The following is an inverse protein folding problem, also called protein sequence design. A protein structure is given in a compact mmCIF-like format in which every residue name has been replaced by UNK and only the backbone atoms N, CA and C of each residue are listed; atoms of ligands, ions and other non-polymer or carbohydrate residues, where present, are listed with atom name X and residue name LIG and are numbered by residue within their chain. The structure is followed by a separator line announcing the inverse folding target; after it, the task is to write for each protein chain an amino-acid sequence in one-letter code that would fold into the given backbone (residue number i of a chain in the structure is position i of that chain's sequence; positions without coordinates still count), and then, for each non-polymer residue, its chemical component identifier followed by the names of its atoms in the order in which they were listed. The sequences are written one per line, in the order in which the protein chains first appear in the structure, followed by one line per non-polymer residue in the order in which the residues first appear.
data_IF_443207873842
#
_entry.id   IF_443207873842
#
_cell.length_a   1.000
_cell.length_b   1.000
_cell.length_c   1.000
_cell.angle_alpha   90.00
_cell.angle_beta   90.00
_cell.angle_gamma   90.00
#
_symmetry.space_group_name_H-M   'P 1'
#
loop_
_entity.id
_entity.type
_entity.pdbx_description
1 polymer ?
#
# COMPACT_ATOMS: atom_id res chain seq x y z
N UNK A 1 -12.61 -45.27 -21.55
CA UNK A 1 -12.32 -47.18 -22.56
C UNK A 1 -10.61 -47.10 -22.28
N UNK A 2 -10.28 -48.11 -21.65
CA UNK A 2 -9.19 -48.54 -21.66
C UNK A 2 -7.83 -49.16 -22.75
N UNK A 3 -6.87 -49.47 -22.83
CA UNK A 3 -5.74 -48.94 -21.98
C UNK A 3 -4.40 -49.22 -22.99
N UNK A 4 -3.18 -49.26 -22.07
CA UNK A 4 -1.66 -49.43 -23.09
C UNK A 4 -0.70 -49.40 -21.57
N UNK A 5 -0.29 -50.06 -19.93
CA UNK A 5 0.17 -51.17 -20.56
C UNK A 5 1.75 -51.05 -20.63
N UNK A 6 2.68 -51.60 -19.64
CA UNK A 6 3.82 -52.41 -19.76
C UNK A 6 4.79 -52.40 -18.20
N UNK A 7 4.33 -53.69 -17.49
CA UNK A 7 5.43 -54.42 -17.51
C UNK A 7 6.63 -54.35 -16.57
N UNK A 8 6.56 -54.90 -15.33
CA UNK A 8 7.42 -55.95 -14.95
C UNK A 8 8.96 -56.19 -14.68
N UNK A 9 9.13 -55.67 -12.92
CA UNK A 9 9.77 -56.41 -11.81
C UNK A 9 11.48 -57.54 -12.17
N UNK A 10 11.94 -57.49 -11.48
CA UNK A 10 12.60 -58.42 -10.10
C UNK A 10 13.26 -57.93 -9.54
N UNK A 11 13.52 -58.78 -8.62
CA UNK A 11 14.43 -58.53 -6.63
C UNK A 11 15.69 -59.67 -6.96
N UNK A 12 16.60 -59.36 -5.85
CA UNK A 12 17.49 -60.42 -5.41
C UNK A 12 18.75 -59.37 -4.68
N UNK A 13 18.57 -59.35 -3.41
CA UNK A 13 19.13 -60.52 -2.46
C UNK A 13 20.63 -60.33 -1.84
N UNK A 14 20.59 -59.93 -0.89
CA UNK A 14 21.89 -60.07 0.03
C UNK A 14 23.07 -60.49 -0.06
N UNK A 15 24.34 -59.95 0.64
CA UNK A 15 24.71 -61.05 2.08
C UNK A 15 26.53 -60.07 1.99
N UNK A 16 26.33 -59.68 3.58
CA UNK A 16 27.60 -59.51 4.86
C UNK A 16 28.78 -58.71 4.08
N UNK A 17 29.01 -57.61 5.16
CA UNK A 17 30.44 -57.62 5.98
C UNK A 17 31.96 -58.04 5.32
N UNK A 18 32.53 -57.08 5.65
CA UNK A 18 33.89 -57.01 6.27
C UNK A 18 34.89 -55.89 6.76
N UNK A 19 35.24 -55.24 7.54
CA UNK A 19 35.64 -54.20 7.84
C UNK A 19 37.10 -54.00 7.37
N UNK A 20 37.81 -52.76 7.33
CA UNK A 20 39.16 -52.17 7.40
C UNK A 20 39.50 -51.20 7.37
N UNK A 21 40.10 -50.54 8.63
CA UNK A 21 40.25 -48.90 8.76
C UNK A 21 40.77 -48.46 8.04
N UNK A 22 40.29 -46.79 7.61
CA UNK A 22 41.70 -45.81 7.90
C UNK A 22 41.42 -44.62 8.56
N UNK A 23 42.08 -44.71 9.60
CA UNK A 23 41.96 -43.64 10.20
C UNK A 23 42.35 -42.11 9.35
N UNK A 24 41.81 -41.02 10.08
CA UNK A 24 42.44 -39.69 9.59
C UNK A 24 41.51 -39.21 11.12
N UNK A 25 42.24 -38.85 11.99
CA UNK A 25 42.33 -37.54 13.25
C UNK A 25 41.55 -36.47 12.88
N UNK A 26 40.82 -35.88 13.43
CA UNK A 26 40.22 -34.43 13.88
C UNK A 26 41.14 -34.06 15.04
N UNK A 27 41.68 -33.37 15.25
CA UNK A 27 42.21 -32.36 16.10
C UNK A 27 41.21 -31.33 16.69
N UNK A 28 41.14 -31.68 17.84
CA UNK A 28 40.38 -30.86 18.81
C UNK A 28 41.02 -29.25 19.42
N UNK A 29 39.48 -28.83 19.45
CA UNK A 29 40.13 -27.58 20.48
C UNK A 29 39.94 -25.97 20.37
N UNK A 30 38.97 -25.82 19.89
CA UNK A 30 38.73 -23.89 20.63
C UNK A 30 37.37 -23.60 20.97
N UNK A 31 36.72 -24.15 22.11
CA UNK A 31 35.39 -23.67 22.49
C UNK A 31 35.42 -22.38 22.57
N UNK A 32 34.68 -21.35 21.51
CA UNK A 32 34.43 -19.92 22.01
C UNK A 32 33.17 -20.01 22.62
N UNK A 33 33.02 -19.84 23.96
CA UNK A 33 32.02 -19.36 25.29
C UNK A 33 31.14 -18.88 24.04
N UNK A 34 30.05 -19.27 24.50
CA UNK A 34 28.73 -18.75 24.03
C UNK A 34 28.60 -18.08 25.47
N UNK A 35 28.55 -16.91 25.89
CA UNK A 35 27.88 -15.80 27.19
C UNK A 35 26.25 -16.72 27.28
N UNK A 36 26.08 -17.02 28.13
CA UNK A 36 24.82 -17.04 28.24
C UNK A 36 23.98 -16.10 29.08
N UNK A 37 22.95 -15.07 28.63
CA UNK A 37 22.42 -14.40 29.10
C UNK A 37 20.88 -14.95 30.00
N UNK A 38 21.52 -14.86 31.18
CA UNK A 38 20.29 -15.18 32.47
C UNK A 38 19.44 -13.92 31.52
N UNK A 39 18.39 -13.95 31.12
CA UNK A 39 17.42 -13.78 32.04
C UNK A 39 16.49 -14.09 32.58
N UNK A 40 16.01 -12.86 33.23
CA UNK A 40 15.43 -13.20 34.95
C UNK A 40 13.87 -13.62 34.91
N UNK A 41 13.97 -14.95 34.36
CA UNK A 41 12.39 -16.12 34.76
C UNK A 41 12.14 -15.50 36.04
N UNK A 42 12.18 -14.68 36.78
CA UNK A 42 11.03 -14.56 37.91
C UNK A 42 10.16 -13.14 38.32
N UNK A 43 9.39 -12.63 37.26
CA UNK A 43 8.69 -11.69 36.86
C UNK A 43 7.28 -12.31 36.71
N UNK A 44 7.02 -13.36 36.34
CA UNK A 44 6.04 -13.89 35.78
C UNK A 44 5.43 -14.90 36.65
N UNK A 45 5.27 -14.67 37.66
CA UNK A 45 4.49 -15.82 39.01
C UNK A 45 3.72 -15.22 39.89
N UNK A 46 3.41 -13.67 40.10
CA UNK A 46 1.75 -13.67 40.75
C UNK A 46 1.16 -12.09 39.74
N UNK A 47 0.80 -13.13 39.10
CA UNK A 47 -1.02 -12.81 38.24
C UNK A 47 -2.42 -13.36 39.05
N UNK A 48 -2.56 -13.01 40.58
CA UNK A 48 -3.71 -13.71 41.17
C UNK A 48 -4.70 -13.15 40.28
N UNK A 49 -5.46 -14.26 39.01
CA UNK A 49 -6.28 -14.33 38.42
C UNK A 49 -7.54 -14.78 38.83
N UNK A 50 -8.01 -14.94 40.38
CA UNK A 50 -8.96 -15.23 40.91
C UNK A 50 -9.58 -14.27 41.71
N UNK A 51 -10.53 -13.37 41.02
CA UNK A 51 -11.31 -12.90 41.29
C UNK A 51 -12.87 -11.98 40.07
N UNK A 52 -12.00 -12.08 38.57
CA UNK A 52 -12.68 -11.02 38.12
C UNK A 52 -13.69 -11.49 36.77
N UNK A 53 -15.06 -11.63 37.95
CA UNK A 53 -16.59 -11.97 37.62
C UNK A 53 -17.01 -10.48 36.52
N UNK A 54 -16.32 -10.99 35.00
CA UNK A 54 -17.00 -9.89 34.16
C UNK A 54 -18.49 -10.17 33.86
N UNK A 55 -19.61 -9.59 34.52
CA UNK A 55 -21.00 -9.06 34.47
C UNK A 55 -20.82 -8.19 33.57
N UNK A 56 -22.06 -7.88 32.21
CA UNK A 56 -22.22 -7.01 31.38
C UNK A 56 -22.81 -6.18 31.77
N UNK A 57 -22.73 -5.55 32.74
CA UNK A 57 -23.24 -4.15 33.19
C UNK A 57 -22.04 -3.31 33.47
N UNK A 58 -20.90 -3.50 33.68
CA UNK A 58 -19.41 -2.73 33.68
C UNK A 58 -18.70 -2.93 32.98
N UNK A 59 -18.86 -2.93 31.38
CA UNK A 59 -17.92 -3.22 30.13
C UNK A 59 -17.22 -1.15 29.83
N UNK A 60 -17.79 -0.85 30.68
CA UNK A 60 -17.99 1.14 30.58
C UNK A 60 -17.21 1.67 31.52
N UNK A 61 -16.29 1.21 32.51
CA UNK A 61 -15.42 2.05 33.03
C UNK A 61 -14.29 1.84 33.25
N UNK A 62 -12.94 1.06 32.30
CA UNK A 62 -11.85 0.75 32.10
C UNK A 62 -11.13 1.02 30.74
N UNK A 63 -11.09 2.51 30.12
CA UNK A 63 -10.85 3.01 29.42
C UNK A 63 -10.29 4.41 29.66
N UNK A 64 -9.41 4.64 30.52
CA UNK A 64 -8.50 5.89 30.88
C UNK A 64 -7.63 6.14 29.85
N UNK A 65 -7.56 6.33 28.78
CA UNK A 65 -6.31 6.75 27.77
C UNK A 65 -6.00 8.34 27.73
N UNK A 66 -5.68 9.31 29.05
CA UNK A 66 -4.99 10.08 29.14
C UNK A 66 -3.33 9.95 29.30
N UNK A 67 -3.16 9.03 29.58
CA UNK A 67 -1.72 8.54 29.79
C UNK A 67 -0.71 7.63 28.73
N UNK A 68 -1.46 7.66 27.17
CA UNK A 68 -0.52 7.27 25.83
C UNK A 68 0.46 8.63 25.47
N UNK A 69 1.28 9.05 26.31
CA UNK A 69 2.36 9.82 26.11
C UNK A 69 3.60 9.58 26.57
N UNK A 70 4.59 8.63 25.38
CA UNK A 70 5.49 8.25 26.06
C UNK A 70 6.36 8.30 24.96
N UNK A 71 7.50 9.14 24.54
CA UNK A 71 8.10 9.68 23.83
C UNK A 71 9.18 8.94 23.55
N UNK A 72 9.75 7.92 22.94
CA UNK A 72 10.78 7.29 22.84
C UNK A 72 11.48 8.38 21.91
N UNK A 73 13.10 8.96 22.56
CA UNK A 73 14.08 9.51 22.39
C UNK A 73 15.33 8.49 21.85
N UNK A 74 15.65 8.74 20.07
CA UNK A 74 16.48 7.84 20.15
C UNK A 74 17.48 8.68 19.14
N UNK A 75 17.77 9.71 19.35
CA UNK A 75 19.22 10.91 19.40
C UNK A 75 20.55 9.95 19.86
N UNK A 76 21.19 9.42 19.06
CA UNK A 76 22.71 9.32 19.08
C UNK A 76 23.47 8.12 17.58
N UNK A 77 22.42 7.64 17.45
CA UNK A 77 23.72 6.60 16.05
C UNK A 77 23.34 7.67 14.34
N UNK A 78 23.56 8.53 14.46
CA UNK A 78 23.87 8.71 12.68
C UNK A 78 25.57 9.15 12.41
N UNK A 79 26.26 8.68 11.80
CA UNK A 79 27.71 8.51 10.89
C UNK A 79 27.60 9.71 10.27
N UNK A 80 28.51 10.60 10.57
CA UNK A 80 28.54 11.92 9.41
C UNK A 80 28.88 11.72 8.05
N UNK A 81 28.53 11.63 7.31
CA UNK A 81 28.59 11.94 5.71
C UNK A 81 29.28 13.26 4.99
N UNK A 82 30.72 13.66 5.31
CA UNK A 82 31.38 15.03 4.39
C UNK A 82 31.03 15.28 2.68
N UNK A 83 30.29 15.86 2.67
CA UNK A 83 29.70 16.28 1.33
C UNK A 83 30.37 16.82 0.18
N UNK A 84 30.40 15.46 -0.56
CA UNK A 84 32.01 16.09 -1.51
C UNK A 84 31.10 17.22 -3.00
N UNK A 85 31.97 17.48 -3.16
CA UNK A 85 32.02 18.72 -4.62
C UNK A 85 31.96 18.19 -5.66
N UNK A 86 30.78 18.88 -6.13
CA UNK A 86 30.12 18.19 -7.68
C UNK A 86 31.52 18.45 -8.37
N UNK A 87 31.99 17.17 -9.34
CA UNK A 87 32.20 17.50 -11.02
C UNK A 87 32.10 18.35 -11.89
N UNK A 88 33.22 18.93 -12.36
CA UNK A 88 32.63 19.96 -13.76
C UNK A 88 32.18 19.24 -15.02
N UNK A 89 31.36 20.22 -15.73
CA UNK A 89 31.27 19.82 -17.04
C UNK A 89 32.37 20.04 -18.42
N UNK A 90 32.13 18.98 -19.19
CA UNK A 90 33.20 19.06 -19.99
C UNK A 90 32.65 20.31 -21.35
N UNK A 91 33.80 20.96 -21.45
CA UNK A 91 33.62 21.83 -22.67
C UNK A 91 34.82 21.07 -23.68
N UNK A 92 33.86 21.46 -25.00
CA UNK A 92 34.14 21.80 -26.62
C UNK A 92 33.71 21.34 -27.68
N UNK A 93 33.64 21.54 -28.39
CA UNK A 93 32.86 21.99 -29.90
C UNK A 93 33.80 21.59 -31.27
N UNK A 94 32.63 20.88 -31.84
CA UNK A 94 33.22 20.21 -33.43
C UNK A 94 32.44 19.13 -34.19
N UNK A 95 31.98 18.22 -34.43
CA UNK A 95 31.04 19.23 -36.26
C UNK A 95 30.71 18.39 -37.18
N UNK A 96 29.54 19.19 -37.24
CA UNK A 96 28.44 18.51 -38.11
C UNK A 96 29.26 17.99 -39.79
N UNK A 97 28.42 17.09 -40.13
CA UNK A 97 28.36 17.17 -41.85
C UNK A 97 26.69 17.15 -42.53
N UNK A 98 26.68 17.71 -43.39
CA UNK A 98 25.85 18.37 -44.06
C UNK A 98 25.48 17.94 -45.78
N UNK A 99 24.11 17.30 -46.04
CA UNK A 99 24.18 16.53 -47.62
C UNK A 99 22.99 16.87 -47.98
N UNK A 100 22.31 18.27 -48.44
CA UNK A 100 21.25 17.74 -48.76
C UNK A 100 21.10 17.84 -50.23
N UNK A 101 19.92 17.39 -50.63
CA UNK A 101 19.49 18.02 -52.64
C UNK A 101 18.65 17.22 -53.27
N UNK A 102 17.06 17.89 -53.39
CA UNK A 102 16.78 18.18 -54.41
C UNK A 102 15.77 16.34 -54.27
N UNK A 103 14.04 16.86 -55.35
CA UNK A 103 12.99 17.85 -56.05
C UNK A 103 11.74 17.22 -56.34
N UNK A 104 11.06 18.50 -55.95
CA UNK A 104 9.59 18.22 -56.83
C UNK A 104 8.57 17.71 -56.23
N UNK A 105 7.36 18.02 -56.22
CA UNK A 105 5.91 18.36 -56.35
C UNK A 105 5.46 18.13 -57.77
N UNK A 106 4.30 17.31 -57.63
CA UNK A 106 2.75 18.25 -58.40
C UNK A 106 1.68 18.28 -57.51
N UNK A 107 0.49 18.66 -57.84
CA UNK A 107 -0.53 18.84 -57.10
C UNK A 107 -2.06 18.83 -58.19
N UNK A 108 -3.22 18.84 -57.71
CA UNK A 108 -4.48 18.45 -58.45
C UNK A 108 -5.03 17.33 -58.76
N UNK A 109 -6.61 16.72 -58.27
CA UNK A 109 -7.62 17.87 -57.84
C UNK A 109 -8.79 16.97 -57.21
N UNK A 110 -9.23 17.30 -56.54
CA UNK A 110 -10.61 16.39 -55.79
C UNK A 110 -11.36 16.50 -57.09
N UNK A 111 -12.31 15.12 -56.91
CA UNK A 111 -13.88 15.62 -56.34
C UNK A 111 -14.38 13.97 -55.09
N UNK A 112 -15.79 15.17 -54.66
CA UNK A 112 -16.52 14.81 -53.74
C UNK A 112 -17.29 12.94 -53.74
N UNK A 113 -17.54 12.29 -53.44
CA UNK A 113 -19.04 11.56 -53.68
C UNK A 113 -18.98 10.57 -51.37
N UNK A 114 -19.85 10.71 -50.93
CA UNK A 114 -20.82 10.00 -50.07
C UNK A 114 -20.26 8.97 -49.05
N UNK A 115 -20.02 9.19 -47.83
CA UNK A 115 -20.16 8.06 -47.13
C UNK A 115 -21.08 7.36 -46.56
N UNK A 116 -20.97 6.48 -46.29
CA UNK A 116 -22.06 5.35 -46.09
C UNK A 116 -22.56 4.99 -44.69
N UNK A 117 -23.71 5.51 -44.50
CA UNK A 117 -24.65 5.38 -43.62
C UNK A 117 -24.63 4.38 -42.71
N UNK A 118 -24.37 4.19 -41.56
CA UNK A 118 -24.50 3.16 -40.83
C UNK A 118 -25.95 3.02 -40.00
N UNK A 119 -27.10 2.03 -40.50
CA UNK A 119 -28.49 1.91 -39.49
C UNK A 119 -28.14 2.21 -37.72
N UNK A 120 -29.16 3.09 -37.45
CA UNK A 120 -29.05 3.78 -35.99
C UNK A 120 -29.72 2.50 -35.06
N UNK A 121 -29.36 2.07 -34.36
CA UNK A 121 -30.02 1.08 -32.95
C UNK A 121 -31.59 2.01 -32.74
N UNK A 122 -32.48 0.88 -33.03
CA UNK A 122 -33.67 0.95 -32.62
C UNK A 122 -34.07 0.98 -30.83
N UNK A 123 -34.60 1.79 -30.30
CA UNK A 123 -34.59 2.12 -29.02
C UNK A 123 -35.04 0.38 -27.61
N UNK A 124 -34.09 -0.07 -27.20
CA UNK A 124 -34.14 -0.73 -26.84
C UNK A 124 -35.02 -0.44 -25.73
N UNK A 125 -36.11 0.00 -24.99
CA UNK A 125 -36.54 0.39 -23.66
C UNK A 125 -36.89 -1.30 -23.05
N UNK A 126 -35.67 -1.47 -22.63
CA UNK A 126 -35.00 -2.67 -22.05
C UNK A 126 -35.12 -1.89 -20.63
N UNK A 127 -35.70 -2.18 -19.59
CA UNK A 127 -35.39 -1.90 -18.02
C UNK A 127 -34.06 -2.64 -18.00
N UNK A 128 -33.09 -1.98 -17.77
CA UNK A 128 -31.71 -2.01 -16.89
C UNK A 128 -32.57 -2.29 -15.69
N UNK A 129 -32.70 -3.40 -15.39
CA UNK A 129 -33.00 -3.34 -13.86
C UNK A 129 -31.80 -3.29 -12.97
N UNK A 130 -32.12 -2.56 -12.12
CA UNK A 130 -30.90 -2.28 -11.39
C UNK A 130 -30.42 -3.29 -10.75
N UNK A 131 -29.27 -3.58 -10.97
CA UNK A 131 -28.71 -4.59 -10.12
C UNK A 131 -28.95 -4.38 -8.82
N UNK A 132 -29.56 -5.44 -7.70
CA UNK A 132 -29.58 -4.99 -6.27
C UNK A 132 -29.08 -3.74 -5.62
N UNK A 133 -29.34 -3.23 -5.33
CA UNK A 133 -27.97 -2.62 -4.56
C UNK A 133 -27.51 -3.08 -3.65
N UNK A 134 -25.86 -3.62 -3.73
CA UNK A 134 -25.36 -4.55 -2.83
C UNK A 134 -25.61 -4.14 -1.50
N UNK A 135 -25.51 -5.79 -0.76
CA UNK A 135 -25.73 -5.39 0.15
C UNK A 135 -25.13 -4.21 0.94
N UNK A 136 -25.92 -3.78 1.98
CA UNK A 136 -25.44 -2.53 2.64
C UNK A 136 -24.50 -3.06 3.64
N UNK A 137 -23.48 -2.39 3.83
CA UNK A 137 -21.84 -2.54 4.41
C UNK A 137 -22.29 -2.78 5.33
N UNK A 138 -23.49 -2.19 6.36
CA UNK A 138 -23.77 -2.75 7.89
C UNK A 138 -24.22 -4.01 8.29
N UNK A 139 -24.08 -5.08 6.83
CA UNK A 139 -24.35 -6.50 7.07
C UNK A 139 -22.92 -7.09 6.52
N UNK A 140 -21.99 -6.66 6.19
CA UNK A 140 -20.76 -7.29 5.89
C UNK A 140 -19.73 -6.25 7.29
N UNK A 141 -19.80 -5.51 7.60
CA UNK A 141 -19.33 -4.62 8.76
C UNK A 141 -19.98 -4.02 9.75
N UNK A 142 -19.80 -3.89 10.93
CA UNK A 142 -19.89 -3.03 12.00
C UNK A 142 -20.28 -1.55 11.97
N UNK A 143 -21.34 -1.01 11.80
CA UNK A 143 -21.74 0.33 11.81
C UNK A 143 -22.33 0.54 13.61
N UNK A 144 -21.66 1.81 13.74
CA UNK A 144 -21.85 2.53 15.24
C UNK A 144 -21.65 3.77 15.02
N UNK A 145 -22.65 4.34 15.49
CA UNK A 145 -22.83 5.88 15.40
C UNK A 145 -22.83 6.18 13.29
N UNK A 146 -21.79 7.21 13.22
CA UNK A 146 -21.31 7.51 11.45
C UNK A 146 -20.09 6.88 11.95
N UNK A 147 -19.27 5.98 12.15
CA UNK A 147 -18.34 5.24 11.86
C UNK A 147 -18.78 3.82 11.35
N UNK A 148 -18.11 3.08 10.17
CA UNK A 148 -18.35 1.69 9.31
C UNK A 148 -16.88 1.26 9.83
N UNK A 149 -16.62 -0.08 10.35
CA UNK A 149 -15.68 -0.94 11.14
C UNK A 149 -15.77 -2.34 10.11
N UNK A 150 -14.79 -2.60 8.84
CA UNK A 150 -14.78 -3.40 7.64
C UNK A 150 -13.87 -4.33 8.72
N UNK A 151 -12.52 -4.52 9.54
CA UNK A 151 -11.84 -5.18 9.49
C UNK A 151 -11.55 -6.27 9.25
N UNK A 152 -10.79 -7.44 8.55
CA UNK A 152 -10.67 -8.53 8.47
C UNK A 152 -12.00 -9.79 7.65
N UNK A 153 -12.83 -8.13 7.38
CA UNK A 153 -14.37 -8.72 6.99
C UNK A 153 -13.42 -9.76 5.11
N UNK A 154 -12.61 -10.02 4.79
CA UNK A 154 -12.11 -10.72 3.71
C UNK A 154 -12.77 -9.78 2.41
N UNK A 155 -12.60 -8.37 2.46
CA UNK A 155 -13.10 -7.17 1.21
C UNK A 155 -12.24 -7.70 0.16
N UNK A 156 -13.03 -8.01 -0.55
CA UNK A 156 -11.99 -7.74 -2.04
C UNK A 156 -11.99 -6.10 -2.42
N UNK A 157 -13.09 -5.07 -2.05
CA UNK A 157 -13.50 -4.24 -2.60
C UNK A 157 -14.39 -3.28 -1.56
N UNK A 158 -14.57 -1.81 -1.47
CA UNK A 158 -14.71 -1.23 -0.73
C UNK A 158 -16.43 -1.45 -0.87
N UNK A 159 -17.09 -1.51 0.42
CA UNK A 159 -18.40 -1.69 -0.13
C UNK A 159 -19.28 -0.52 -0.11
N UNK A 160 -20.89 -0.57 -0.21
CA UNK A 160 -21.46 0.82 -0.32
C UNK A 160 -21.67 0.93 1.02
N UNK A 161 -20.95 2.98 1.49
CA UNK A 161 -21.01 3.38 2.61
C UNK A 161 -22.37 4.05 2.97
N UNK A 162 -22.65 4.50 4.01
CA UNK A 162 -24.04 4.56 4.15
C UNK A 162 -23.06 6.42 4.02
N UNK A 163 -24.11 7.22 3.26
CA UNK A 163 -24.17 8.69 3.07
C UNK A 163 -23.47 9.39 4.28
N UNK A 164 -24.11 9.73 5.79
CA UNK A 164 -23.52 9.73 6.95
C UNK A 164 -21.91 9.44 7.30
N UNK A 165 -21.72 8.47 6.70
CA UNK A 165 -20.34 7.92 6.89
C UNK A 165 -19.34 8.93 7.35
N UNK A 166 -18.60 9.14 8.79
CA UNK A 166 -17.45 9.76 9.02
C UNK A 166 -15.96 9.17 8.89
N UNK A 167 -15.99 8.02 9.17
CA UNK A 167 -15.18 6.89 9.86
C UNK A 167 -15.45 5.76 9.23
N UNK A 168 -14.21 5.42 8.07
CA UNK A 168 -14.21 4.03 7.86
C UNK A 168 -12.91 3.32 8.49
N UNK A 169 -12.59 2.43 8.91
CA UNK A 169 -11.99 1.50 8.98
C UNK A 169 -12.40 -0.11 8.33
N UNK A 170 -11.36 0.19 7.24
CA UNK A 170 -10.76 -1.77 7.07
C UNK A 170 -9.94 -2.11 6.38
N UNK A 171 -9.02 -2.38 7.63
CA UNK A 171 -8.22 -2.61 7.62
C UNK A 171 -8.00 -4.19 7.40
N UNK A 172 -6.52 -4.77 6.89
CA UNK A 172 -6.43 -6.01 7.09
C UNK A 172 -7.52 -7.20 6.00
N UNK A 173 -7.97 -6.49 5.00
CA UNK A 173 -8.51 -6.98 3.98
C UNK A 173 -7.99 -7.16 2.39
N UNK A 174 -8.19 -7.60 1.69
CA UNK A 174 -7.63 -8.23 0.19
C UNK A 174 -8.24 -6.79 -0.57
N UNK A 175 -8.37 -5.61 -0.02
CA UNK A 175 -8.93 -4.51 -1.03
C UNK A 175 -7.36 -4.84 -2.11
N UNK A 176 -7.89 -4.14 -3.64
CA UNK A 176 -7.07 -4.22 -4.35
C UNK A 176 -6.88 -2.97 -4.90
N UNK A 177 -7.90 -2.14 -5.34
CA UNK A 177 -7.93 -0.86 -5.83
C UNK A 177 -9.53 0.17 -4.91
N UNK A 178 -8.75 0.89 -5.21
CA UNK A 178 -10.08 2.30 -4.68
C UNK A 178 -10.54 3.17 -6.03
N UNK A 179 -11.92 3.35 -6.09
CA UNK A 179 -12.33 4.03 -7.22
C UNK A 179 -12.79 5.51 -6.56
N UNK A 180 -13.02 6.52 -7.40
CA UNK A 180 -14.00 7.51 -7.12
C UNK A 180 -15.46 7.36 -6.44
N UNK A 181 -16.07 6.47 -7.29
CA UNK A 181 -17.22 5.59 -7.22
C UNK A 181 -17.61 5.57 -5.33
N UNK A 182 -16.40 4.68 -5.07
CA UNK A 182 -16.12 4.24 -3.84
C UNK A 182 -16.66 4.93 -2.53
N UNK A 183 -16.45 6.15 -2.60
CA UNK A 183 -17.02 7.37 -1.65
C UNK A 183 -17.90 8.68 -2.60
N UNK A 184 -18.21 8.18 -3.66
CA UNK A 184 -19.52 9.17 -4.16
C UNK A 184 -20.66 9.68 -2.60
N UNK A 185 -20.45 10.79 -3.23
CA UNK A 185 -21.45 11.51 -2.07
C UNK A 185 -21.88 11.62 -0.26
N UNK A 186 -20.03 10.90 0.26
CA UNK A 186 -20.03 10.83 1.61
C UNK A 186 -19.36 11.89 1.91
N UNK A 187 -20.05 13.36 2.00
CA UNK A 187 -19.72 14.51 2.23
C UNK A 187 -18.74 14.65 3.61
N UNK A 188 -19.06 13.93 4.30
CA UNK A 188 -18.97 14.01 6.59
C UNK A 188 -17.52 12.73 6.43
N UNK A 189 -17.12 12.27 5.08
CA UNK A 189 -16.26 11.29 5.67
C UNK A 189 -14.49 12.62 5.65
N UNK A 190 -14.19 11.34 7.43
CA UNK A 190 -13.16 12.30 7.64
C UNK A 190 -12.27 11.66 7.74
N UNK A 191 -12.32 10.07 7.98
CA UNK A 191 -11.21 9.78 8.21
C UNK A 191 -11.14 8.40 7.52
N UNK A 192 -10.19 7.92 6.48
CA UNK A 192 -10.24 6.42 5.89
C UNK A 192 -9.21 5.76 6.58
N UNK A 193 -9.27 4.60 6.77
CA UNK A 193 -7.99 3.52 6.86
C UNK A 193 -8.27 2.52 6.46
N UNK A 194 -7.69 2.00 5.00
CA UNK A 194 -7.22 0.85 4.47
C UNK A 194 -5.77 0.34 4.71
N UNK A 195 -5.05 0.35 6.05
CA UNK A 195 -3.89 0.03 6.11
C UNK A 195 -3.53 -1.46 6.33
N UNK A 196 -2.84 -1.96 5.18
CA UNK A 196 -2.86 -4.09 5.37
C UNK A 196 -3.62 -4.63 4.29
N UNK A 197 -3.89 -3.65 3.15
CA UNK A 197 -4.35 -3.94 1.67
C UNK A 197 -3.75 -4.49 0.99
N UNK A 198 -4.11 -4.51 -0.56
CA UNK A 198 -3.27 -5.22 -1.32
C UNK A 198 -3.59 -3.72 -2.75
N UNK A 199 -3.77 -2.82 -2.13
CA UNK A 199 -4.05 -1.63 -3.00
C UNK A 199 -3.07 -1.46 -4.02
N UNK A 200 -3.41 -1.74 -5.41
CA UNK A 200 -1.80 -1.59 -6.30
C UNK A 200 -2.39 -0.12 -6.98
N UNK A 201 -3.44 0.05 -7.23
CA UNK A 201 -4.19 1.63 -7.98
C UNK A 201 -4.89 2.07 -7.33
N UNK A 202 -5.21 3.21 -7.35
CA UNK A 202 -6.55 4.16 -7.18
C UNK A 202 -6.90 4.92 -7.63
N UNK A 203 -7.94 5.68 -8.36
CA UNK A 203 -8.21 6.66 -9.13
C UNK A 203 -7.70 7.84 -8.63
N UNK A 204 -7.46 8.86 -10.00
CA UNK A 204 -6.33 10.04 -9.42
C UNK A 204 -7.35 11.06 -8.79
N UNK A 205 -8.85 10.92 -8.85
CA UNK A 205 -9.50 11.78 -7.79
C UNK A 205 -10.14 11.17 -7.03
N UNK A 206 -9.99 9.74 -6.71
CA UNK A 206 -10.74 9.01 -5.57
C UNK A 206 -10.62 10.13 -3.87
N UNK A 207 -10.10 10.42 -4.19
CA UNK A 207 -9.93 10.80 -2.74
C UNK A 207 -10.28 12.50 -2.78
N UNK A 208 -9.50 13.00 -3.67
CA UNK A 208 -9.61 14.65 -4.35
C UNK A 208 -11.18 15.44 -4.06
N UNK A 209 -12.40 14.83 -4.15
CA UNK A 209 -13.61 14.91 -4.39
C UNK A 209 -14.26 14.77 -2.92
N UNK A 210 -13.47 14.60 -1.79
CA UNK A 210 -13.92 14.47 -0.54
C UNK A 210 -13.80 15.75 0.08
N UNK A 211 -14.82 16.36 0.00
CA UNK A 211 -14.71 17.76 1.31
C UNK A 211 -14.12 17.86 2.60
N UNK A 212 -14.20 16.66 3.01
CA UNK A 212 -13.97 16.95 4.89
C UNK A 212 -12.97 16.22 5.38
N UNK A 213 -12.02 15.13 4.29
CA UNK A 213 -11.01 14.33 4.50
C UNK A 213 -10.52 15.14 5.00
N UNK A 214 -9.64 14.39 6.33
CA UNK A 214 -8.67 15.08 7.41
C UNK A 214 -7.49 14.24 7.21
N UNK A 215 -7.80 12.58 7.12
CA UNK A 215 -7.12 11.50 7.48
C UNK A 215 -6.96 10.62 6.63
N UNK A 216 -6.00 10.15 5.78
CA UNK A 216 -6.09 9.23 4.63
C UNK A 216 -4.67 8.31 5.26
N UNK A 217 -5.09 6.93 5.53
CA UNK A 217 -3.87 5.40 6.32
C UNK A 217 -4.02 4.66 5.16
N UNK A 218 -2.99 4.80 4.44
CA UNK A 218 -2.64 3.23 3.58
C UNK A 218 -1.20 2.58 3.89
N UNK A 219 -0.62 2.48 5.34
CA UNK A 219 0.38 2.10 5.05
C UNK A 219 -0.08 -0.09 4.86
N UNK A 220 1.32 -0.15 4.36
CA UNK A 220 1.21 -1.91 3.58
C UNK A 220 0.06 -1.95 3.22
N UNK A 221 0.31 -1.60 1.88
CA UNK A 221 0.14 -1.86 0.66
C UNK A 221 0.69 -1.88 -0.56
N UNK A 222 0.37 -1.39 -1.97
CA UNK A 222 1.18 -1.82 -3.20
C UNK A 222 1.31 -0.61 -4.09
N UNK A 223 1.11 0.47 -3.86
CA UNK A 223 0.93 1.58 -4.67
C UNK A 223 2.03 1.90 -5.24
N UNK A 224 1.90 2.06 -6.52
CA UNK A 224 2.89 2.74 -7.33
C UNK A 224 3.04 4.16 -7.35
N UNK A 225 1.98 4.97 -7.10
CA UNK A 225 1.81 6.52 -7.74
C UNK A 225 0.75 6.90 -6.16
N UNK A 226 1.16 7.90 -6.04
CA UNK A 226 0.05 8.76 -4.50
C UNK A 226 -0.74 9.87 -5.69
N UNK A 227 -2.55 9.58 -5.28
CA UNK A 227 -3.30 9.67 -5.31
C UNK A 227 -3.37 11.54 -5.38
N UNK A 228 -4.77 11.65 -5.73
CA UNK A 228 -4.87 13.51 -5.72
C UNK A 228 -5.61 13.57 -3.93
N UNK A 229 -5.24 14.33 -3.13
CA UNK A 229 -5.80 14.85 -1.90
C UNK A 229 -6.37 16.19 -1.90
N UNK A 230 -7.13 16.34 -1.13
CA UNK A 230 -7.54 17.29 -1.00
C UNK A 230 -7.64 18.19 0.07
N UNK A 231 -7.68 19.71 -0.50
CA UNK A 231 -6.85 20.60 0.44
C UNK A 231 -6.77 20.82 2.28
N UNK A 232 -7.89 19.98 2.35
CA UNK A 232 -8.50 19.98 3.90
C UNK A 232 -7.92 18.78 4.36
N UNK A 233 -6.67 17.92 3.91
CA UNK A 233 -6.46 16.56 4.28
C UNK A 233 -5.18 17.46 5.54
N UNK A 234 -4.85 16.43 6.60
CA UNK A 234 -3.98 17.15 7.96
C UNK A 234 -3.20 15.84 8.08
N UNK A 235 -3.23 14.57 7.45
CA UNK A 235 -2.46 13.17 7.88
C UNK A 235 -2.33 12.70 6.73
N UNK A 236 -1.72 12.65 6.12
CA UNK A 236 -1.13 11.19 5.16
C UNK A 236 -0.20 10.77 5.45
N UNK A 237 -0.70 9.04 5.84
CA UNK A 237 0.42 7.93 6.20
C UNK A 237 0.12 7.19 5.21
N UNK A 238 1.31 6.79 4.12
CA UNK A 238 1.50 5.47 2.87
C UNK A 238 2.37 4.94 2.87
N UNK A 239 3.05 5.15 4.05
CA UNK A 239 4.15 4.08 4.11
C UNK A 239 4.32 2.77 3.75
N UNK A 240 5.43 1.58 3.42
CA UNK A 240 5.33 0.74 3.17
C UNK A 240 4.76 0.06 2.02
N UNK A 241 4.69 0.97 1.16
CA UNK A 241 4.00 0.74 -0.37
C UNK A 241 5.10 0.66 -1.78
N UNK A 242 5.08 1.08 -2.91
CA UNK A 242 6.04 0.78 -3.92
C UNK A 242 6.05 2.41 -4.43
N UNK A 243 6.09 3.70 -4.01
CA UNK A 243 5.77 4.77 -4.64
C UNK A 243 7.16 5.31 -4.97
N UNK A 244 7.41 5.28 -6.14
CA UNK A 244 8.74 5.99 -6.74
C UNK A 244 8.30 7.28 -6.88
N UNK A 245 9.70 8.02 -7.16
CA UNK A 245 9.57 9.27 -7.06
C UNK A 245 8.70 10.35 -8.09
N UNK A 246 8.62 9.59 -9.26
CA UNK A 246 7.67 9.51 -10.86
C UNK A 246 6.43 9.13 -10.05
N UNK A 247 6.11 8.58 -9.03
CA UNK A 247 4.34 8.34 -8.80
C UNK A 247 4.23 9.34 -7.87
N UNK A 248 4.73 10.37 -7.78
CA UNK A 248 4.53 11.98 -7.00
C UNK A 248 4.49 12.96 -7.94
N UNK A 249 3.16 13.74 -7.79
CA UNK A 249 3.08 14.92 -9.11
C UNK A 249 3.92 15.88 -9.05
N UNK A 250 4.58 16.74 -9.98
CA UNK A 250 5.51 17.87 -9.40
C UNK A 250 4.64 19.12 -8.10
N UNK A 251 3.25 19.13 -8.63
CA UNK A 251 2.62 19.85 -7.18
C UNK A 251 1.87 19.18 -6.59
N UNK A 252 1.95 17.89 -6.23
CA UNK A 252 1.54 16.80 -5.07
C UNK A 252 1.26 17.38 -3.62
N UNK A 253 2.15 18.51 -3.19
CA UNK A 253 2.24 19.06 -1.76
C UNK A 253 1.89 20.14 -1.82
N UNK A 254 1.71 20.96 -2.85
CA UNK A 254 1.84 22.35 -2.95
C UNK A 254 0.77 22.84 -2.44
N UNK A 255 -0.72 22.55 -2.71
CA UNK A 255 -1.60 22.83 -1.95
C UNK A 255 -2.62 22.72 -0.83
N UNK A 256 -1.46 21.73 -0.22
CA UNK A 256 -2.23 21.00 1.00
C UNK A 256 -1.99 21.88 2.37
N UNK A 257 -2.69 23.14 2.04
CA UNK A 257 -2.12 24.02 2.98
C UNK A 257 -2.60 23.66 4.43
N UNK A 258 -3.21 22.27 5.22
CA UNK A 258 -3.25 21.41 6.37
C UNK A 258 -2.45 21.12 6.46
N UNK A 259 -1.83 20.32 5.73
CA UNK A 259 -1.09 18.87 5.90
C UNK A 259 0.10 19.27 7.29
N UNK A 260 0.15 18.22 8.06
CA UNK A 260 0.85 18.53 9.28
C UNK A 260 1.83 17.06 9.55
N UNK A 261 1.39 16.08 8.75
CA UNK A 261 2.14 15.05 9.15
C UNK A 261 1.65 14.25 7.59
N UNK A 262 3.41 14.11 7.30
CA UNK A 262 3.29 13.65 5.85
C UNK A 262 4.20 12.08 5.96
N UNK A 263 3.58 11.26 6.58
CA UNK A 263 4.78 9.81 6.68
C UNK A 263 4.52 8.80 4.94
N UNK A 264 6.22 8.94 4.17
CA UNK A 264 6.33 8.02 2.82
C UNK A 264 7.19 7.10 3.12
N UNK A 265 8.32 6.71 4.28
CA UNK A 265 9.07 5.84 4.61
C UNK A 265 8.88 4.66 4.08
N UNK A 266 9.81 3.89 3.93
CA UNK A 266 10.04 2.59 3.08
C UNK A 266 8.96 2.47 1.49
N UNK A 267 9.46 3.23 1.26
CA UNK A 267 8.41 3.38 -0.42
C UNK A 267 10.00 3.38 -1.37
N UNK A 268 9.87 3.65 -2.53
CA UNK A 268 10.75 3.65 -4.07
C UNK A 268 11.33 4.89 -4.20
N UNK A 269 11.04 5.88 -3.33
CA UNK A 269 11.59 7.26 -2.95
C UNK A 269 13.10 8.03 -3.37
N UNK A 270 13.74 8.29 -4.54
CA UNK A 270 14.87 9.14 -4.19
C UNK A 270 14.61 10.45 -4.10
N UNK A 271 13.53 11.36 -3.77
CA UNK A 271 13.60 12.51 -4.07
C UNK A 271 11.68 12.21 -4.15
N UNK A 272 11.24 14.01 -2.92
CA UNK A 272 9.88 14.25 -3.45
C UNK A 272 9.85 15.36 -4.07
N UNK A 273 8.78 16.27 -4.72
CA UNK A 273 8.43 17.26 -5.25
C UNK A 273 8.28 18.51 -4.18
N UNK A 274 9.23 19.35 -4.36
CA UNK A 274 8.96 20.39 -3.99
C UNK A 274 8.19 21.60 -4.72
N UNK A 275 7.16 23.18 -3.73
CA UNK A 275 7.79 22.76 -2.52
C UNK A 275 6.73 22.36 -1.61
N UNK A 276 7.11 22.13 -0.72
CA UNK A 276 6.58 21.28 0.57
C UNK A 276 5.56 22.02 1.64
N UNK A 277 3.96 22.26 2.00
CA UNK A 277 3.55 23.05 2.84
C UNK A 277 3.96 23.56 3.59
N UNK A 278 3.95 24.85 4.04
CA UNK A 278 4.45 25.29 5.38
C UNK A 278 4.30 24.86 7.17
N UNK A 279 2.70 24.82 6.93
CA UNK A 279 2.13 23.95 7.71
C UNK A 279 2.77 22.32 8.45
N UNK A 280 3.72 21.71 7.57
CA UNK A 280 4.46 20.23 7.97
C UNK A 280 5.33 20.25 9.02
N UNK A 281 4.67 19.33 10.22
CA UNK A 281 5.69 19.24 11.40
C UNK A 281 5.98 18.27 11.23
N UNK A 282 5.57 16.92 10.80
CA UNK A 282 6.51 15.87 10.64
C UNK A 282 6.34 15.58 9.05
N UNK A 283 7.45 14.85 8.51
CA UNK A 283 8.05 13.95 7.42
C UNK A 283 9.29 13.28 7.62
N UNK A 284 8.30 12.19 7.70
CA UNK A 284 9.51 10.72 7.50
C UNK A 284 9.12 10.55 5.98
N UNK A 285 10.64 9.85 5.28
CA UNK A 285 10.99 9.89 3.85
C UNK A 285 11.64 8.32 4.15
N UNK A 286 12.66 8.13 5.03
CA UNK A 286 13.21 6.52 5.33
C UNK A 286 12.89 5.79 6.74
#
# INVERSE_FOLDING_TARGET
TPPGCRMWTLVWLGIASLCLGAAWAVPAKERRKVEKVKADLALYENLDLENYDLTLDNYGEILDLSNYEELYDYGDLAPKIEVGTLAPRPKDPAALPDLGSTAKTPKLQHPTISSPIHPAPIPAQGEAASAPPGLPSCLLCLCIGTSVYCDDANLEHIPLLPPETTYLYARFNRISSVRASDFRGLEKLKRIDLSSNSISWADVDAFRLLPSLQELILPQNRLTALPDLPPTIVRLDARLNRIPSTGLRPEAFRDLKQLQFLHLSDNQLDYIPAPLPESLRSLHLQ
#
